data_IF_330976411228
#
_entry.id   IF_330976411228
#
_cell.length_a   1.000
_cell.length_b   1.000
_cell.length_c   1.000
_cell.angle_alpha   90.00
_cell.angle_beta   90.00
_cell.angle_gamma   90.00
#
_symmetry.space_group_name_H-M   'P 1'
#
loop_
_entity.id
_entity.type
_entity.pdbx_description
1 polymer ?
#
# COMPACT_ATOMS: atom_id res chain seq x y z
N UNK A 1 0.57 -5.99 14.34
CA UNK A 1 -0.11 -6.70 15.15
C UNK A 1 -1.61 -6.31 14.96
N UNK A 2 -2.59 -7.00 15.21
CA UNK A 2 -3.94 -6.49 16.11
C UNK A 2 -3.38 -5.63 17.48
N UNK A 3 -4.41 -5.24 17.84
CA UNK A 3 -4.13 -4.44 19.09
C UNK A 3 -4.42 -4.83 20.34
N UNK A 4 -5.44 -6.19 20.17
CA UNK A 4 -5.71 -7.08 21.41
C UNK A 4 -4.45 -8.09 21.58
N UNK A 5 -3.55 -8.35 20.52
CA UNK A 5 -2.18 -9.28 20.38
C UNK A 5 -1.59 -8.65 21.29
N UNK A 6 -1.16 -6.97 20.88
CA UNK A 6 -0.09 -6.39 21.31
C UNK A 6 -0.11 -6.11 22.17
N UNK A 7 -1.47 -6.10 23.37
CA UNK A 7 -1.41 -5.92 24.70
C UNK A 7 -1.75 -7.12 25.50
N UNK A 8 -2.02 -8.34 24.88
CA UNK A 8 -1.98 -9.42 25.69
C UNK A 8 -0.24 -10.27 25.60
N UNK A 9 0.43 -9.79 26.73
CA UNK A 9 1.99 -10.87 27.11
C UNK A 9 1.86 -12.56 26.83
N UNK A 10 0.71 -13.09 27.32
CA UNK A 10 0.32 -14.68 27.31
C UNK A 10 0.31 -14.97 25.55
N UNK A 11 -0.59 -14.51 24.88
CA UNK A 11 -0.61 -14.88 23.43
C UNK A 11 0.52 -14.14 22.22
N UNK A 12 1.57 -13.09 23.17
CA UNK A 12 2.63 -13.06 22.44
C UNK A 12 3.48 -13.38 22.74
N UNK A 13 4.02 -14.20 24.34
CA UNK A 13 4.86 -14.90 24.16
C UNK A 13 4.46 -17.10 23.63
N UNK A 14 3.41 -16.83 23.23
CA UNK A 14 3.16 -18.06 22.71
C UNK A 14 3.04 -17.86 21.18
N UNK A 15 3.12 -16.36 20.57
CA UNK A 15 3.19 -16.50 18.86
C UNK A 15 4.80 -16.10 18.88
N UNK A 16 5.97 -15.92 19.92
CA UNK A 16 6.95 -15.28 20.09
C UNK A 16 7.44 -13.93 19.10
N UNK A 17 6.44 -13.17 19.49
CA UNK A 17 6.61 -11.88 19.47
C UNK A 17 7.19 -11.26 20.40
N UNK A 18 8.61 -10.70 19.99
CA UNK A 18 9.37 -9.65 20.75
C UNK A 18 8.66 -8.50 21.40
N UNK A 19 9.12 -7.98 22.68
CA UNK A 19 8.24 -6.93 23.40
C UNK A 19 8.45 -5.76 22.68
N UNK A 20 9.34 -5.01 21.72
CA UNK A 20 9.64 -4.43 20.93
C UNK A 20 8.74 -3.86 19.78
N UNK A 21 7.97 -5.19 19.41
CA UNK A 21 7.03 -4.87 18.26
C UNK A 21 5.57 -4.44 18.60
N UNK A 22 5.00 -3.30 18.86
CA UNK A 22 3.60 -2.69 19.11
C UNK A 22 3.12 -2.66 18.02
N UNK A 23 1.46 -2.36 18.32
CA UNK A 23 0.29 -2.02 17.32
C UNK A 23 1.17 -0.68 16.47
N UNK A 24 1.13 -1.05 15.03
CA UNK A 24 0.91 0.28 14.34
C UNK A 24 -0.12 -0.40 13.29
N UNK A 25 -0.63 1.38 13.02
CA UNK A 25 -1.78 1.35 11.70
C UNK A 25 -1.03 0.76 10.54
N UNK A 26 -1.88 0.55 9.67
CA UNK A 26 -1.57 0.40 7.83
C UNK A 26 -0.87 1.22 7.51
N UNK A 27 -1.17 2.70 7.06
CA UNK A 27 -0.22 3.48 7.09
C UNK A 27 0.77 3.69 7.62
N UNK A 28 0.95 3.53 8.94
CA UNK A 28 1.81 3.51 9.73
C UNK A 28 3.33 2.84 9.20
N UNK A 29 3.07 1.46 8.96
CA UNK A 29 3.83 0.86 8.54
C UNK A 29 4.34 1.13 7.21
N UNK A 30 3.04 0.95 6.11
CA UNK A 30 4.18 1.66 4.75
C UNK A 30 4.57 2.53 4.52
N UNK A 31 4.49 3.54 5.67
CA UNK A 31 5.30 4.73 5.30
C UNK A 31 6.91 4.49 6.01
N UNK A 32 6.83 3.66 6.63
CA UNK A 32 7.97 3.36 7.45
C UNK A 32 8.72 2.28 5.96
N UNK A 33 7.93 1.40 5.85
CA UNK A 33 8.68 0.65 4.83
C UNK A 33 8.84 1.38 3.05
N UNK A 34 8.43 2.83 3.13
CA UNK A 34 8.34 3.77 2.21
C UNK A 34 9.82 3.96 2.13
N UNK A 35 10.58 4.36 3.79
CA UNK A 35 11.38 5.04 4.31
C UNK A 35 12.12 4.35 4.03
N UNK A 36 12.11 3.15 4.52
CA UNK A 36 13.52 2.09 4.43
C UNK A 36 13.92 1.74 3.07
N UNK A 37 12.76 1.70 2.35
CA UNK A 37 13.29 1.22 0.69
C UNK A 37 14.30 2.47 -0.02
N UNK A 38 13.49 3.76 0.52
CA UNK A 38 14.03 4.85 -0.30
C UNK A 38 15.91 5.29 0.91
N UNK A 39 15.61 4.66 1.80
CA UNK A 39 16.81 4.95 2.36
C UNK A 39 18.41 3.79 1.80
N UNK A 40 17.46 2.35 1.06
CA UNK A 40 18.37 1.66 0.99
C UNK A 40 18.84 1.96 -0.40
N UNK A 41 18.16 2.80 -1.14
CA UNK A 41 18.50 3.23 -2.38
C UNK A 41 17.81 2.53 -3.55
N UNK A 42 16.26 2.38 -3.42
CA UNK A 42 15.33 1.68 -4.26
C UNK A 42 15.22 2.78 -4.96
N UNK A 43 14.85 2.69 -6.69
CA UNK A 43 15.24 3.90 -7.53
C UNK A 43 13.84 4.65 -7.25
N UNK A 44 13.72 6.05 -7.09
CA UNK A 44 12.41 7.00 -6.79
C UNK A 44 11.29 6.70 -8.06
N UNK A 45 10.28 6.42 -7.93
CA UNK A 45 8.97 6.19 -8.61
C UNK A 45 8.34 7.43 -8.10
N UNK A 46 6.71 7.37 -9.00
CA UNK A 46 5.81 7.66 -8.05
C UNK A 46 4.64 6.18 -7.07
N UNK A 47 4.67 7.09 -6.33
CA UNK A 47 3.88 6.10 -5.07
C UNK A 47 2.64 6.13 -5.41
N UNK A 48 1.79 5.22 -5.66
CA UNK A 48 0.79 4.45 -5.59
C UNK A 48 -0.32 3.97 -4.39
N UNK A 49 -1.37 4.54 -3.90
CA UNK A 49 -1.97 3.91 -2.71
C UNK A 49 -3.59 3.80 -2.84
N UNK A 50 -3.89 2.95 -2.74
CA UNK A 50 -5.57 3.06 -2.48
C UNK A 50 -5.94 4.34 -1.22
N UNK A 51 -7.38 3.87 -1.29
CA UNK A 51 -8.50 4.82 -0.45
C UNK A 51 -8.06 4.62 1.04
N UNK A 52 -7.74 3.84 1.49
CA UNK A 52 -7.79 3.16 2.85
C UNK A 52 -6.38 3.70 3.39
N UNK A 53 -5.20 4.12 2.64
CA UNK A 53 -4.53 5.01 2.24
C UNK A 53 -4.77 6.49 2.63
N UNK A 54 -5.52 6.65 1.53
CA UNK A 54 -5.50 8.25 1.15
C UNK A 54 -6.36 9.14 2.14
N UNK A 55 -7.78 8.38 3.26
CA UNK A 55 -8.25 8.56 4.07
C UNK A 55 -6.93 9.43 5.33
N UNK A 56 -5.72 9.23 5.31
CA UNK A 56 -4.88 9.02 6.16
C UNK A 56 -3.68 10.67 6.15
N UNK A 57 -4.30 11.62 6.38
CA UNK A 57 -3.73 13.04 6.48
C UNK A 57 -2.18 12.71 6.66
N UNK A 58 -1.50 12.39 7.58
CA UNK A 58 -0.50 11.77 7.70
C UNK A 58 0.23 10.90 7.18
N UNK A 59 -0.46 10.05 6.30
CA UNK A 59 0.45 9.26 5.25
C UNK A 59 0.95 10.38 3.85
N UNK A 60 -0.42 10.93 4.04
CA UNK A 60 -0.13 11.91 2.75
C UNK A 60 0.60 12.75 3.07
N UNK A 61 1.25 13.54 4.31
CA UNK A 61 1.90 14.56 4.53
C UNK A 61 3.64 13.89 4.51
N UNK A 62 3.47 12.66 5.32
CA UNK A 62 4.89 11.65 5.17
C UNK A 62 5.36 11.70 3.67
N UNK A 63 4.38 11.08 2.81
CA UNK A 63 4.77 11.25 1.45
C UNK A 63 5.70 12.33 1.12
N UNK A 64 4.77 13.42 1.32
CA UNK A 64 5.21 14.81 0.59
C UNK A 64 6.54 15.19 1.50
N UNK A 65 6.71 14.87 2.86
CA UNK A 65 7.63 15.24 3.63
C UNK A 65 8.98 14.35 3.55
N UNK A 66 8.65 13.28 2.21
CA UNK A 66 10.18 12.15 1.64
C UNK A 66 10.18 12.77 0.13
N UNK A 67 9.73 14.30 -0.16
CA UNK A 67 10.17 14.59 -1.53
C UNK A 67 9.36 13.55 -2.34
N UNK A 68 8.38 12.56 -2.48
CA UNK A 68 7.89 11.35 -3.28
C UNK A 68 6.81 12.66 -4.20
N UNK A 69 6.66 12.21 -5.01
CA UNK A 69 5.34 11.74 -6.21
C UNK A 69 4.67 10.83 -5.80
N UNK A 70 3.39 11.11 -5.59
CA UNK A 70 1.97 10.11 -5.02
C UNK A 70 1.04 10.50 -6.48
N UNK A 71 0.20 9.32 -6.10
CA UNK A 71 -1.54 9.65 -6.49
C UNK A 71 -2.18 8.72 -5.69
N UNK A 72 -2.93 8.70 -5.04
CA UNK A 72 -3.75 8.37 -3.65
C UNK A 72 -5.04 8.43 -3.67
N UNK A 73 -5.89 7.10 -3.89
CA UNK A 73 -7.33 7.23 -4.48
C UNK A 73 -8.03 8.10 -2.63
N UNK A 74 -8.77 8.64 -2.59
CA UNK A 74 -8.99 9.06 -1.61
C UNK A 74 -10.45 9.06 -1.14
N UNK A 75 -11.39 8.59 -0.25
CA UNK A 75 -13.10 8.47 0.28
C UNK A 75 -13.60 9.91 -0.39
N UNK A 76 -14.93 9.54 -0.94
CA UNK A 76 -15.75 10.77 -1.10
C UNK A 76 -15.79 11.90 0.08
N UNK A 77 -15.96 10.50 1.20
CA UNK A 77 -16.11 11.59 2.45
C UNK A 77 -15.19 12.30 3.08
N UNK A 78 -14.04 12.53 2.32
CA UNK A 78 -12.99 13.18 2.90
C UNK A 78 -13.16 14.60 2.42
N UNK A 79 -13.23 15.28 3.49
CA UNK A 79 -12.99 17.39 3.12
C UNK A 79 -11.60 17.23 2.98
N UNK A 80 -11.66 18.42 2.13
CA UNK A 80 -9.91 19.06 1.60
C UNK A 80 -10.31 20.35 1.62
N UNK A 81 -9.53 21.34 2.00
CA UNK A 81 -9.08 22.63 2.21
C UNK A 81 -7.84 23.17 1.51
N UNK A 82 -7.98 24.45 1.16
CA UNK A 82 -6.79 24.72 0.49
C UNK A 82 -5.76 25.47 1.25
N UNK A 83 -4.71 25.30 1.00
CA UNK A 83 -3.29 26.04 2.36
C UNK A 83 -3.81 27.39 2.58
N UNK A 84 -4.11 27.42 4.18
CA UNK A 84 -4.79 28.73 4.61
C UNK A 84 -6.26 28.64 4.73
N UNK A 85 -6.71 27.55 4.27
CA UNK A 85 -8.46 27.44 4.88
C UNK A 85 -8.43 26.43 5.54
N UNK A 86 -9.57 26.84 6.36
CA UNK A 86 -10.21 25.79 7.52
C UNK A 86 -11.30 25.28 7.05
N UNK A 87 -12.02 24.23 7.99
CA UNK A 87 -13.32 24.38 8.12
C UNK A 87 -14.13 25.02 9.16
N UNK A 88 -15.60 25.63 8.30
CA UNK A 88 -16.31 26.47 9.24
C UNK A 88 -16.50 25.74 10.14
N UNK A 89 -17.21 26.60 11.54
CA UNK A 89 -17.74 25.75 12.65
C UNK A 89 -18.51 25.65 11.96
N UNK A 90 -19.46 24.25 13.15
CA UNK A 90 -20.57 23.82 12.91
C UNK A 90 -21.50 25.28 13.34
N UNK A 91 -22.65 25.08 12.29
CA UNK A 91 -24.13 25.67 12.69
C UNK A 91 -24.67 25.87 14.10
N UNK A 92 -24.52 27.28 14.64
CA UNK A 92 -24.89 27.10 16.04
C UNK A 92 -26.34 26.50 16.26
N UNK A 93 -26.49 25.70 17.02
CA UNK A 93 -27.78 25.12 17.44
C UNK A 93 -29.00 25.56 17.93
N UNK A 94 -29.85 25.76 17.35
CA UNK A 94 -31.24 26.35 17.36
C UNK A 94 -31.98 26.04 18.85
N UNK A 95 -31.26 25.14 19.11
CA UNK A 95 -32.18 24.58 20.94
C UNK A 95 -33.05 23.45 20.23
N UNK A 96 -33.42 22.67 19.54
CA UNK A 96 -34.16 21.97 19.10
C UNK A 96 -33.14 21.01 18.36
N UNK A 97 -33.65 19.47 18.51
CA UNK A 97 -33.40 18.34 17.41
C UNK A 97 -31.95 18.42 18.45
N UNK A 98 -31.45 17.27 17.55
CA UNK A 98 -29.83 16.69 17.87
C UNK A 98 -28.90 18.00 17.79
N UNK A 99 -27.96 18.00 18.76
CA UNK A 99 -27.03 19.43 18.04
C UNK A 99 -26.35 19.18 16.59
N UNK A 100 -26.14 20.30 15.87
CA UNK A 100 -25.32 20.06 14.72
C UNK A 100 -23.74 19.88 14.72
N UNK A 101 -22.96 18.61 14.80
CA UNK A 101 -21.75 17.90 14.79
C UNK A 101 -20.22 17.85 13.87
N UNK A 102 -21.70 18.19 12.65
CA UNK A 102 -20.67 18.75 10.90
C UNK A 102 -20.21 20.36 10.74
N UNK A 103 -19.20 20.73 10.46
CA UNK A 103 -18.51 21.58 9.71
C UNK A 103 -19.43 22.23 9.16
N UNK A 104 -19.73 23.03 8.74
CA UNK A 104 -20.44 23.73 7.94
C UNK A 104 -19.59 24.18 6.71
N UNK A 105 -20.66 23.79 5.54
CA UNK A 105 -19.47 23.99 4.28
C UNK A 105 -19.97 25.42 3.62
N UNK A 106 -18.54 26.37 3.59
CA UNK A 106 -18.76 27.44 2.72
C UNK A 106 -19.66 27.56 1.49
N UNK A 107 -20.59 28.53 1.69
CA UNK A 107 -21.71 28.65 0.02
C UNK A 107 -20.79 28.86 -0.44
N UNK A 108 -20.28 27.54 -1.52
CA UNK A 108 -19.64 28.26 -2.85
C UNK A 108 -20.29 28.70 -4.12
N UNK A 109 -20.06 30.23 -3.87
CA UNK A 109 -21.12 30.66 -5.05
C UNK A 109 -20.08 31.05 -6.61
N UNK A 110 -20.04 29.12 -6.65
CA UNK A 110 -19.81 29.77 -7.98
C UNK A 110 -20.46 29.43 -8.96
N UNK A 111 -20.27 30.20 -10.13
CA UNK A 111 -21.29 30.29 -10.99
C UNK A 111 -20.24 29.49 -12.43
N UNK A 112 -19.44 28.83 -11.97
CA UNK A 112 -18.81 28.27 -12.83
C UNK A 112 -19.17 26.27 -12.83
N UNK A 113 -20.06 25.93 -14.00
CA UNK A 113 -19.92 24.30 -14.46
C UNK A 113 -18.63 23.72 -14.49
N UNK A 114 -18.25 22.48 -13.27
CA UNK A 114 -17.18 21.83 -13.89
C UNK A 114 -17.47 21.03 -15.53
N UNK A 115 -16.35 21.24 -16.00
CA UNK A 115 -16.04 20.79 -17.13
C UNK A 115 -16.70 18.62 -17.13
N UNK A 116 -17.35 18.48 -17.95
CA UNK A 116 -17.58 16.98 -17.57
C UNK A 116 -16.30 16.68 -17.98
N UNK A 117 -16.01 15.20 -17.01
CA UNK A 117 -15.15 14.39 -17.42
C UNK A 117 -15.48 13.78 -18.63
N UNK A 118 -13.88 13.87 -19.53
CA UNK A 118 -14.09 13.12 -21.12
C UNK A 118 -14.46 11.86 -21.14
N UNK A 119 -15.64 11.34 -21.75
CA UNK A 119 -16.46 10.29 -21.73
C UNK A 119 -14.98 9.11 -22.29
N UNK A 120 -13.84 9.52 -23.05
CA UNK A 120 -13.04 8.27 -23.56
C UNK A 120 -11.56 9.43 -23.24
N UNK A 121 -10.65 8.54 -22.66
CA UNK A 121 -9.31 8.98 -23.40
C UNK A 121 -8.88 7.89 -23.95
N UNK A 122 -9.20 8.69 -25.72
CA UNK A 122 -8.23 8.15 -26.56
C UNK A 122 -6.37 8.26 -26.68
N UNK A 123 -5.81 7.65 -26.36
CA UNK A 123 -4.44 7.69 -26.75
C UNK A 123 -4.51 8.85 -27.38
N UNK A 124 -3.18 9.84 -27.38
CA UNK A 124 -3.10 10.88 -27.95
C UNK A 124 -2.30 10.09 -29.43
N UNK A 125 -2.27 10.47 -30.46
CA UNK A 125 -1.33 9.55 -31.44
C UNK A 125 -0.08 10.55 -31.45
N UNK A 126 0.60 9.63 -31.44
CA UNK A 126 2.15 10.32 -31.36
C UNK A 126 2.68 10.21 -30.13
N UNK A 127 1.92 9.84 -28.76
CA UNK A 127 2.65 9.77 -27.50
C UNK A 127 3.18 7.91 -27.46
N UNK A 128 4.35 8.72 -28.23
CA UNK A 128 5.48 6.98 -28.33
C UNK A 128 7.10 7.38 -27.53
N UNK A 129 7.13 6.69 -26.45
CA UNK A 129 8.22 7.25 -25.56
C UNK A 129 9.36 7.03 -26.62
N UNK A 130 10.09 7.98 -26.73
CA UNK A 130 11.47 8.23 -27.40
C UNK A 130 12.09 7.01 -26.49
N UNK A 131 12.82 5.90 -27.23
CA UNK A 131 13.56 4.84 -26.38
C UNK A 131 12.68 3.35 -26.43
N UNK A 132 11.46 2.87 -26.79
CA UNK A 132 11.38 1.30 -26.47
C UNK A 132 11.18 0.76 -28.05
N UNK A 133 12.43 0.18 -28.28
CA UNK A 133 12.83 -0.75 -29.34
C UNK A 133 11.95 -1.82 -28.92
N UNK A 134 10.82 -2.06 -29.99
CA UNK A 134 10.13 -3.37 -30.37
C UNK A 134 11.34 -4.31 -30.16
N UNK A 135 11.71 -5.66 -29.23
CA UNK A 135 11.84 -6.77 -29.48
C UNK A 135 11.77 -7.73 -30.87
N UNK A 136 12.51 -7.49 -31.86
CA UNK A 136 12.41 -8.65 -32.90
C UNK A 136 12.67 -9.53 -32.66
N UNK A 137 11.50 -10.34 -32.88
CA UNK A 137 11.49 -12.02 -32.86
C UNK A 137 11.90 -12.69 -33.42
N UNK A 138 13.53 -12.80 -33.15
CA UNK A 138 14.54 -13.92 -33.96
C UNK A 138 15.89 -13.67 -32.74
N UNK A 139 16.08 -14.55 -32.55
CA UNK A 139 17.39 -14.98 -31.65
C UNK A 139 17.15 -15.81 -30.80
N UNK A 140 16.29 -16.84 -30.66
CA UNK A 140 16.48 -17.43 -28.91
C UNK A 140 17.12 -18.97 -29.97
N UNK A 141 18.44 -19.21 -29.64
CA UNK A 141 19.45 -20.81 -29.97
C UNK A 141 18.11 -21.56 -29.42
N UNK A 142 17.95 -22.75 -30.14
CA UNK A 142 17.22 -24.08 -29.18
C UNK A 142 17.79 -24.46 -28.29
N UNK A 143 17.34 -24.79 -26.99
CA UNK A 143 17.89 -25.38 -25.92
C UNK A 143 18.00 -26.82 -26.14
N UNK A 144 18.88 -27.31 -26.08
CA UNK A 144 19.60 -29.27 -26.68
C UNK A 144 18.54 -29.84 -25.71
N UNK A 145 17.83 -31.26 -26.04
CA UNK A 145 17.01 -32.13 -25.46
C UNK A 145 17.41 -32.32 -24.32
N UNK A 146 16.98 -32.34 -23.22
CA UNK A 146 17.13 -33.39 -21.98
C UNK A 146 17.70 -34.91 -22.35
N UNK A 147 19.14 -35.80 -22.37
CA UNK A 147 19.03 -36.77 -22.46
C UNK A 147 19.18 -37.16 -20.85
N UNK A 148 18.26 -38.33 -20.97
CA UNK A 148 18.09 -39.20 -19.74
C UNK A 148 19.33 -40.08 -19.12
N UNK A 149 19.89 -39.53 -18.41
CA UNK A 149 20.76 -40.61 -17.50
C UNK A 149 20.78 -40.97 -16.10
N UNK A 150 20.85 -42.53 -16.56
CA UNK A 150 20.93 -43.10 -14.88
C UNK A 150 21.48 -43.10 -13.69
N UNK A 151 20.91 -43.28 -12.69
CA UNK A 151 21.78 -43.05 -11.31
C UNK A 151 21.98 -44.69 -11.34
N UNK A 152 23.17 -45.02 -10.90
CA UNK A 152 23.34 -46.38 -10.13
C UNK A 152 22.95 -46.47 -8.60
N UNK A 153 22.33 -47.43 -8.48
CA UNK A 153 21.40 -47.82 -7.31
C UNK A 153 22.31 -47.62 -5.66
N UNK A 154 21.55 -47.43 -4.76
CA UNK A 154 21.95 -47.00 -3.30
C UNK A 154 20.76 -48.48 -2.76
N UNK A 155 21.74 -49.55 -2.11
CA UNK A 155 21.07 -50.23 -1.53
C UNK A 155 20.91 -49.72 -0.11
N UNK A 156 19.50 -50.72 0.23
CA UNK A 156 19.36 -50.16 1.54
C UNK A 156 19.35 -51.86 2.36
N UNK A 157 20.55 -51.26 3.36
CA UNK A 157 20.36 -52.37 4.32
C UNK A 157 19.64 -52.09 5.80
N UNK A 158 19.36 -53.30 6.76
CA UNK A 158 18.35 -53.43 7.09
C UNK A 158 18.38 -52.77 8.40
N UNK A 159 17.45 -52.51 8.98
CA UNK A 159 16.40 -52.09 10.18
C UNK A 159 17.03 -53.02 11.08
N UNK A 160 17.18 -52.04 12.46
CA UNK A 160 17.89 -52.72 13.77
C UNK A 160 16.06 -52.05 14.33
N UNK A 161 15.54 -53.00 15.12
CA UNK A 161 14.68 -52.55 16.18
C UNK A 161 15.12 -52.66 17.55
N UNK A 162 14.19 -51.65 18.31
CA UNK A 162 14.79 -51.09 19.73
C UNK A 162 14.29 -52.62 20.12
N UNK A 163 15.14 -52.99 21.25
CA UNK A 163 14.58 -53.60 22.95
C UNK A 163 14.23 -53.04 23.45
N UNK A 164 12.78 -53.68 24.04
CA UNK A 164 11.92 -53.19 25.08
C UNK A 164 12.54 -54.07 26.70
N UNK A 165 12.53 -53.35 27.91
CA UNK A 165 12.62 -53.97 28.69
C UNK A 165 14.28 -53.44 30.03
N UNK A 166 13.49 -52.59 31.14
CA UNK A 166 13.06 -53.33 32.13
C UNK A 166 12.88 -52.41 32.98
#
# INVERSE_FOLDING_TARGET
>A
LPHSWAEDPEQRKKAKIPAEITFRTKPQIALEQIRTAKAEGVAPGVVLADAGYGADGGFRAGLSELGLTYVVGVQPTLSVWRPGESPLPPKPWSGRGRPPSRVAEPTITSRSRPRPWPRSLTPRPGARSPGAKEPTPSSIPASPPCACGRHPGTTIGPRLTPKSGS
#
